data_IF_941183266891
#
_entry.id   IF_941183266891
#
_cell.length_a   1.000
_cell.length_b   1.000
_cell.length_c   1.000
_cell.angle_alpha   90.00
_cell.angle_beta   90.00
_cell.angle_gamma   90.00
#
_symmetry.space_group_name_H-M   'P 1'
#
loop_
_entity.id
_entity.type
_entity.pdbx_description
1 polymer ?
#
# COMPACT_ATOMS: atom_id res chain seq x y z
N UNK A 1 -15.49 -23.48 1.00
CA UNK A 1 -14.76 -24.17 -0.05
C UNK A 1 -15.82 -23.38 -0.98
N UNK A 2 -17.21 -23.96 -1.07
CA UNK A 2 -18.24 -23.05 -2.46
C UNK A 2 -18.20 -21.95 -2.53
N UNK A 3 -18.21 -21.06 -1.50
CA UNK A 3 -17.53 -19.40 -2.57
C UNK A 3 -16.19 -19.42 -3.34
N UNK A 4 -15.24 -19.74 -3.02
CA UNK A 4 -14.08 -19.86 -3.55
C UNK A 4 -14.02 -20.30 -4.75
N UNK A 5 -14.98 -21.71 -5.10
CA UNK A 5 -15.31 -22.44 -6.36
C UNK A 5 -16.00 -21.24 -7.08
N UNK A 6 -16.91 -21.08 -7.00
CA UNK A 6 -17.86 -20.01 -7.42
C UNK A 6 -17.01 -19.21 -8.06
N UNK A 7 -16.22 -18.00 -7.30
CA UNK A 7 -15.51 -16.83 -7.56
C UNK A 7 -14.90 -17.06 -8.31
N UNK A 8 -13.99 -18.73 -8.65
CA UNK A 8 -13.37 -19.12 -9.73
C UNK A 8 -13.91 -19.43 -11.15
N UNK A 9 -15.35 -19.84 -10.81
CA UNK A 9 -16.03 -20.41 -12.31
C UNK A 9 -16.42 -18.89 -12.93
N UNK A 10 -16.90 -18.27 -11.91
CA UNK A 10 -17.55 -16.51 -12.33
C UNK A 10 -16.12 -15.75 -13.20
N UNK A 11 -14.65 -16.59 -12.90
CA UNK A 11 -13.12 -15.87 -13.42
C UNK A 11 -13.13 -16.53 -14.95
N UNK A 12 -13.70 -17.75 -14.51
CA UNK A 12 -13.28 -18.48 -16.06
C UNK A 12 -13.82 -17.94 -16.89
N UNK A 13 -15.77 -17.64 -16.89
CA UNK A 13 -16.74 -17.42 -17.34
C UNK A 13 -16.44 -16.09 -17.98
N UNK A 14 -15.89 -15.22 -17.46
CA UNK A 14 -15.69 -13.53 -17.46
C UNK A 14 -14.35 -13.74 -18.71
N UNK A 15 -13.29 -14.83 -18.25
CA UNK A 15 -12.51 -14.61 -19.06
C UNK A 15 -12.85 -15.09 -20.54
N UNK A 16 -13.95 -16.39 -20.80
CA UNK A 16 -14.28 -16.53 -21.68
C UNK A 16 -14.85 -15.52 -23.05
N UNK A 17 -15.65 -14.89 -21.78
CA UNK A 17 -16.70 -14.19 -22.56
C UNK A 17 -16.11 -12.61 -22.76
N UNK A 18 -14.67 -12.50 -21.95
CA UNK A 18 -13.92 -11.09 -22.33
C UNK A 18 -14.78 -10.52 -21.39
N UNK A 19 -15.39 -10.48 -20.26
CA UNK A 19 -15.64 -9.79 -19.32
C UNK A 19 -14.62 -9.19 -18.05
N UNK A 20 -13.97 -7.78 -18.60
CA UNK A 20 -12.98 -7.66 -17.50
C UNK A 20 -13.78 -6.44 -16.86
N UNK A 21 -12.99 -5.87 -15.45
CA UNK A 21 -13.36 -5.29 -14.65
C UNK A 21 -12.07 -4.41 -14.16
N UNK A 22 -11.49 -3.57 -15.00
CA UNK A 22 -10.37 -2.74 -14.76
C UNK A 22 -10.86 -1.56 -13.87
N UNK A 23 -10.41 -1.47 -12.28
CA UNK A 23 -10.35 -0.07 -12.18
C UNK A 23 -10.34 0.88 -12.24
N UNK A 24 -10.99 2.37 -12.53
CA UNK A 24 -10.31 3.33 -13.25
C UNK A 24 -8.46 3.46 -13.30
N UNK A 25 -8.13 3.27 -14.14
CA UNK A 25 -6.34 3.80 -14.23
C UNK A 25 -6.19 4.70 -13.93
N UNK A 26 -6.86 5.94 -13.92
CA UNK A 26 -6.65 7.74 -13.71
C UNK A 26 -6.79 7.80 -11.88
N UNK A 27 -7.74 6.99 -11.19
CA UNK A 27 -7.81 7.69 -10.01
C UNK A 27 -6.91 7.59 -8.92
N UNK A 28 -5.80 6.77 -9.21
CA UNK A 28 -4.90 6.41 -8.02
C UNK A 28 -3.44 6.33 -8.94
N UNK A 29 -2.54 6.54 -8.15
CA UNK A 29 -1.03 6.59 -8.28
C UNK A 29 -0.20 6.20 -6.78
N UNK A 30 0.75 5.81 -7.05
CA UNK A 30 1.97 5.57 -5.85
C UNK A 30 2.69 5.87 -6.07
N UNK A 31 3.66 6.84 -4.97
CA UNK A 31 4.81 7.29 -4.82
C UNK A 31 5.61 6.80 -3.52
N UNK A 32 6.87 6.65 -3.98
CA UNK A 32 7.21 6.08 -2.63
C UNK A 32 8.38 7.39 -2.29
N UNK A 33 7.99 7.98 -1.22
CA UNK A 33 8.90 9.19 -0.20
C UNK A 33 10.18 8.69 -0.15
N UNK A 34 10.40 7.00 0.23
CA UNK A 34 11.37 6.86 0.90
C UNK A 34 11.10 5.12 1.42
N UNK A 35 12.29 4.45 0.86
CA UNK A 35 12.00 3.01 0.82
C UNK A 35 12.71 2.44 2.43
N UNK A 36 13.04 3.33 3.51
CA UNK A 36 13.84 2.74 4.59
C UNK A 36 12.80 2.93 5.71
N UNK A 37 13.03 1.42 6.55
CA UNK A 37 11.75 1.72 7.74
C UNK A 37 12.85 1.76 8.60
N UNK A 38 12.54 1.80 10.50
CA UNK A 38 13.00 1.74 11.69
C UNK A 38 12.71 0.19 11.70
N UNK A 39 11.84 -0.64 11.23
CA UNK A 39 11.84 -1.53 11.99
C UNK A 39 11.99 -2.84 10.62
N UNK A 40 11.99 -4.18 11.03
CA UNK A 40 12.62 -5.25 10.12
C UNK A 40 11.72 -6.31 10.91
N UNK A 41 9.82 -6.10 10.81
CA UNK A 41 9.53 -6.91 10.46
C UNK A 41 9.67 -8.64 9.87
N UNK A 42 9.72 -9.62 10.75
CA UNK A 42 9.81 -11.32 10.11
C UNK A 42 8.50 -11.03 9.06
N UNK A 43 7.32 -11.03 9.03
CA UNK A 43 6.55 -10.88 8.17
C UNK A 43 6.46 -10.18 7.07
N UNK A 44 7.81 -9.14 6.80
CA UNK A 44 7.98 -7.89 6.04
C UNK A 44 8.98 -9.04 5.10
N UNK A 45 8.93 -7.98 3.61
CA UNK A 45 10.24 -8.43 2.73
C UNK A 45 11.35 -7.05 2.72
N UNK A 46 11.38 -6.34 3.64
CA UNK A 46 11.91 -5.40 3.71
C UNK A 46 13.27 -5.34 4.04
N UNK A 47 13.41 -6.64 4.94
CA UNK A 47 15.32 -6.96 5.38
C UNK A 47 15.38 -8.30 4.61
N UNK A 48 14.73 -8.54 3.59
CA UNK A 48 14.98 -9.60 2.30
C UNK A 48 15.15 -9.06 0.94
N UNK A 49 14.71 -8.19 0.69
CA UNK A 49 14.85 -7.61 -0.60
C UNK A 49 16.18 -7.67 -1.10
N UNK A 50 16.20 -7.55 -2.40
CA UNK A 50 17.64 -7.25 -3.29
C UNK A 50 18.26 -6.35 -3.05
N UNK A 51 19.01 -5.60 -2.37
CA UNK A 51 19.33 -4.05 -2.17
C UNK A 51 20.54 -4.04 -3.02
N UNK A 52 21.35 -5.15 -3.83
CA UNK A 52 21.79 -4.69 -4.94
C UNK A 52 21.08 -4.28 -6.14
N UNK A 53 20.18 -4.63 -6.70
CA UNK A 53 18.89 -4.05 -7.34
C UNK A 53 18.27 -2.78 -7.24
N UNK A 54 17.48 -3.13 -5.76
CA UNK A 54 16.77 -1.94 -5.48
C UNK A 54 17.46 -1.17 -4.24
N UNK A 55 18.16 -0.47 -4.27
CA UNK A 55 19.00 0.02 -2.90
C UNK A 55 17.78 0.68 -1.77
N UNK A 56 17.76 1.08 -0.67
CA UNK A 56 17.43 1.78 -0.01
C UNK A 56 17.70 3.50 -0.13
N UNK A 57 16.40 4.10 -0.91
CA UNK A 57 16.74 5.75 -0.66
C UNK A 57 15.83 6.21 0.02
N UNK A 58 16.18 7.56 -0.23
CA UNK A 58 14.67 8.80 -0.20
C UNK A 58 15.06 9.79 -1.01
N UNK A 59 13.79 9.94 -1.89
CA UNK A 59 13.53 10.89 -2.77
C UNK A 59 13.84 12.38 -2.54
N UNK A 60 14.69 12.94 -3.37
CA UNK A 60 14.47 14.61 -3.12
C UNK A 60 12.83 15.16 -3.18
N UNK A 61 13.18 16.32 -2.55
CA UNK A 61 11.82 17.44 -2.82
C UNK A 61 11.59 17.51 -4.24
N UNK A 62 12.58 18.23 -4.80
CA UNK A 62 12.55 18.19 -6.07
C UNK A 62 12.24 17.45 -7.23
N UNK A 63 12.90 16.11 -6.90
CA UNK A 63 11.91 14.92 -7.67
C UNK A 63 10.59 14.81 -7.29
N UNK A 64 10.18 14.70 -6.36
CA UNK A 64 8.83 14.65 -5.98
C UNK A 64 7.91 15.26 -6.21
N UNK A 65 8.44 17.00 -6.19
CA UNK A 65 7.50 17.62 -6.82
C UNK A 65 7.26 17.74 -8.39
N UNK A 66 8.28 17.11 -9.12
CA UNK A 66 8.28 16.69 -10.13
C UNK A 66 7.50 15.77 -10.83
N UNK A 67 7.54 14.88 -10.08
CA UNK A 67 7.06 13.38 -10.33
C UNK A 67 5.54 13.35 -9.89
N UNK A 68 4.91 14.53 -8.73
CA UNK A 68 3.74 14.64 -9.14
C UNK A 68 3.34 15.99 -10.04
N UNK A 69 4.05 16.25 -10.45
CA UNK A 69 3.30 17.15 -11.50
C UNK A 69 3.05 16.36 -12.79
N UNK A 70 3.88 15.42 -13.00
CA UNK A 70 3.83 14.48 -14.38
C UNK A 70 3.06 13.54 -14.25
N UNK A 71 2.55 13.10 -13.29
CA UNK A 71 1.39 12.40 -12.70
C UNK A 71 -0.13 13.02 -12.82
N UNK A 72 0.09 14.31 -12.21
CA UNK A 72 -1.14 15.56 -12.11
C UNK A 72 -1.67 15.34 -13.61
N UNK A 73 -0.56 15.95 -14.30
CA UNK A 73 -0.68 16.02 -16.16
C UNK A 73 -0.86 14.91 -17.00
N UNK A 74 -0.85 13.73 -16.76
CA UNK A 74 -1.12 12.08 -16.70
C UNK A 74 -2.87 12.00 -16.83
N UNK A 75 -3.24 13.01 -15.78
CA UNK A 75 -4.53 12.83 -14.94
C UNK A 75 -4.99 11.99 -14.12
N UNK A 76 -4.33 11.75 -12.87
CA UNK A 76 -4.50 11.25 -11.98
C UNK A 76 -4.44 11.56 -11.03
N UNK A 77 -5.93 11.66 -10.23
CA UNK A 77 -6.28 12.54 -9.02
C UNK A 77 -6.16 12.31 -7.45
N UNK A 78 -5.22 10.90 -7.37
CA UNK A 78 -5.32 10.40 -5.70
C UNK A 78 -3.76 10.22 -5.91
N UNK A 79 -3.04 10.16 -5.09
CA UNK A 79 -1.62 9.96 -4.70
C UNK A 79 -1.83 8.68 -3.48
N UNK A 80 -1.05 7.48 -2.95
CA UNK A 80 -0.68 6.58 -2.09
C UNK A 80 0.95 7.37 -1.97
N UNK A 81 1.11 7.44 -0.73
CA UNK A 81 2.59 7.90 -0.45
C UNK A 81 2.63 6.26 0.05
N UNK A 82 2.29 5.23 0.92
CA UNK A 82 2.70 4.10 1.31
C UNK A 82 4.31 3.40 0.67
N UNK A 83 5.04 3.31 1.40
CA UNK A 83 5.93 2.64 0.76
C UNK A 83 5.62 1.09 0.13
N UNK A 84 6.57 0.75 -0.84
CA UNK A 84 5.91 -0.81 -0.80
C UNK A 84 6.30 -1.85 0.19
N UNK A 85 8.00 -1.05 0.53
CA UNK A 85 8.53 -1.57 2.30
C UNK A 85 9.13 -0.48 2.65
N UNK A 86 8.80 0.11 4.14
CA UNK A 86 9.39 1.20 4.17
C UNK A 86 8.05 1.85 5.67
N UNK A 87 8.80 2.90 6.07
CA UNK A 87 7.92 4.00 7.06
C UNK A 87 7.92 5.47 6.25
N UNK A 88 6.71 6.17 6.05
CA UNK A 88 7.04 7.27 5.72
C UNK A 88 7.33 7.88 6.25
N UNK A 89 7.49 8.17 7.43
CA UNK A 89 8.34 8.62 8.71
C UNK A 89 9.76 8.60 8.59
N UNK A 90 10.18 7.90 7.99
CA UNK A 90 11.54 8.20 8.14
C UNK A 90 12.50 8.85 6.91
N UNK A 91 11.13 9.70 6.08
CA UNK A 91 11.65 10.49 5.49
C UNK A 91 11.43 11.77 6.29
N UNK A 92 13.14 12.48 6.16
CA UNK A 92 13.35 13.86 6.96
C UNK A 92 12.50 14.67 6.54
N UNK A 93 12.23 14.49 5.00
CA UNK A 93 11.80 15.66 4.47
C UNK A 93 10.32 15.88 4.20
N UNK A 94 9.55 14.73 4.92
CA UNK A 94 8.31 14.70 4.21
C UNK A 94 6.98 15.77 4.63
N UNK A 95 7.25 16.25 5.81
CA UNK A 95 5.69 17.38 6.01
C UNK A 95 6.46 18.62 4.78
N UNK A 96 7.36 18.74 3.88
CA UNK A 96 7.82 19.40 2.96
C UNK A 96 7.03 18.97 1.42
N UNK A 97 6.99 17.18 1.46
CA UNK A 97 6.19 16.60 0.20
C UNK A 97 5.00 16.89 0.49
N UNK A 98 4.61 16.48 1.73
CA UNK A 98 2.88 16.59 2.22
C UNK A 98 2.34 18.37 1.51
N UNK A 99 3.42 19.36 1.79
CA UNK A 99 2.72 20.63 1.88
C UNK A 99 2.68 21.09 0.23
N UNK A 100 3.79 20.51 -0.52
CA UNK A 100 3.61 20.73 -2.18
C UNK A 100 2.56 20.05 -2.41
N UNK A 101 1.92 18.82 -2.07
CA UNK A 101 0.41 18.02 -2.26
C UNK A 101 -0.64 18.82 -2.06
N UNK A 102 -0.60 19.48 -0.91
CA UNK A 102 -1.40 20.83 -0.92
C UNK A 102 -1.88 21.57 -1.80
N UNK A 103 -1.13 22.17 -2.20
CA UNK A 103 -0.87 22.91 -3.42
C UNK A 103 -1.16 22.74 -4.89
N UNK A 104 -1.40 21.57 -4.66
CA UNK A 104 -1.42 20.98 -6.01
C UNK A 104 -3.07 20.74 -6.19
N UNK A 105 -3.75 21.80 -7.09
CA UNK A 105 -5.03 22.72 -7.55
C UNK A 105 -5.35 21.41 -8.24
N UNK A 106 -4.93 20.02 -8.76
CA UNK A 106 -5.53 19.39 -9.57
C UNK A 106 -5.48 18.10 -9.06
N UNK A 107 -5.04 17.89 -7.87
CA UNK A 107 -4.55 16.64 -6.97
C UNK A 107 -6.47 16.62 -5.56
N UNK A 108 -7.12 15.45 -5.81
CA UNK A 108 -7.88 15.51 -4.95
C UNK A 108 -8.05 15.22 -3.42
N UNK A 109 -6.45 14.23 -3.68
CA UNK A 109 -6.57 13.45 -2.53
C UNK A 109 -5.42 12.88 -1.94
N UNK A 110 -4.49 13.04 -1.33
CA UNK A 110 -3.69 11.63 -1.14
C UNK A 110 -3.64 11.09 0.45
N UNK A 111 -3.41 9.60 0.57
CA UNK A 111 -3.18 8.91 2.00
C UNK A 111 -1.66 8.34 1.87
N UNK A 112 -1.52 7.65 3.31
CA UNK A 112 -0.60 6.94 3.72
C UNK A 112 -0.74 6.02 4.65
N UNK A 113 0.45 4.75 4.98
CA UNK A 113 0.53 4.22 6.31
C UNK A 113 2.01 4.17 6.88
N UNK A 114 1.56 4.00 8.11
CA UNK A 114 2.97 4.32 9.26
C UNK A 114 3.23 3.45 9.96
N UNK A 115 4.20 2.91 10.73
CA UNK A 115 4.07 2.25 12.12
C UNK A 115 3.73 3.54 12.91
N UNK A 116 4.12 4.57 12.73
CA UNK A 116 3.89 5.59 13.86
C UNK A 116 4.89 5.86 14.74
N UNK A 117 6.35 5.51 14.32
CA UNK A 117 7.07 5.17 15.34
C UNK A 117 8.08 6.58 15.42
N UNK A 118 8.57 7.04 14.05
CA UNK A 118 9.14 8.14 13.99
C UNK A 118 8.71 9.45 13.88
N UNK A 119 7.72 9.97 13.90
CA UNK A 119 6.60 11.48 13.92
C UNK A 119 6.87 11.30 15.39
N UNK A 120 7.28 12.57 15.37
CA UNK A 120 6.81 13.52 16.77
C UNK A 120 5.72 14.30 16.63
N UNK A 121 5.64 14.88 17.98
CA UNK A 121 4.24 15.52 18.36
C UNK A 121 3.84 16.32 17.40
N UNK A 122 5.05 17.51 16.95
CA UNK A 122 4.25 18.78 16.05
C UNK A 122 3.79 18.24 14.99
N UNK A 123 4.65 17.02 13.97
CA UNK A 123 4.08 16.15 12.71
C UNK A 123 2.52 15.60 12.93
N UNK A 124 2.40 15.48 14.00
CA UNK A 124 1.30 14.69 14.55
C UNK A 124 -0.09 15.59 14.39
N UNK A 125 0.13 16.85 15.04
CA UNK A 125 -0.68 18.66 14.72
C UNK A 125 -0.58 18.66 13.27
N UNK A 126 0.34 18.56 12.60
CA UNK A 126 0.05 19.20 11.35
C UNK A 126 -0.56 18.33 10.59
N UNK A 127 -1.03 17.22 10.81
CA UNK A 127 -1.32 15.91 10.04
C UNK A 127 -2.83 16.53 9.93
N UNK A 128 -3.56 17.08 11.47
CA UNK A 128 -4.72 17.36 11.25
C UNK A 128 -5.61 18.71 10.45
N UNK A 129 -4.63 19.57 9.52
CA UNK A 129 -4.47 20.82 9.23
C UNK A 129 -4.11 20.45 7.45
N UNK A 130 -3.99 19.18 7.20
CA UNK A 130 -3.93 18.91 5.46
C UNK A 130 -5.13 18.86 5.33
N UNK A 131 -5.73 19.38 4.29
CA UNK A 131 -7.23 19.57 3.46
C UNK A 131 -6.89 18.16 2.83
N UNK A 132 -6.31 18.05 1.85
CA UNK A 132 -6.02 17.10 1.09
C UNK A 132 -5.71 14.99 1.56
N UNK A 133 -5.00 15.43 2.77
CA UNK A 133 -4.90 13.64 3.45
C UNK A 133 -5.79 14.07 3.68
N UNK A 134 -6.62 12.07 3.11
CA UNK A 134 -8.26 12.02 2.76
C UNK A 134 -7.70 10.47 4.28
N UNK A 135 -6.64 10.05 4.29
CA UNK A 135 -6.72 8.98 5.16
C UNK A 135 -5.48 8.76 5.61
N UNK A 136 -4.98 8.27 6.86
CA UNK A 136 -3.64 7.45 7.39
C UNK A 136 -3.70 6.47 8.03
N UNK A 137 -3.17 5.23 7.49
CA UNK A 137 -3.14 4.10 8.76
C UNK A 137 -2.28 4.15 9.31
N UNK A 138 -2.43 3.62 10.66
CA UNK A 138 -1.32 2.66 11.57
C UNK A 138 -1.28 1.87 11.61
N UNK A 139 -0.49 1.07 11.41
CA UNK A 139 -0.20 -0.41 11.16
C UNK A 139 0.82 -0.68 12.54
N UNK A 140 0.03 -1.87 13.48
CA UNK A 140 0.72 -2.06 14.88
C UNK A 140 0.85 -3.39 14.83
N UNK A 141 1.99 -3.45 15.80
CA UNK A 141 2.43 -5.22 15.75
C UNK A 141 2.89 -5.66 16.83
N UNK A 142 2.05 -6.88 17.36
CA UNK A 142 1.85 -7.22 18.97
C UNK A 142 0.09 -6.71 19.11
N UNK A 143 0.79 -7.00 20.42
CA UNK A 143 -0.40 -6.36 21.36
C UNK A 143 0.37 -5.80 22.80
N UNK A 144 0.99 -6.03 22.76
CA UNK A 144 2.34 -5.66 24.05
C UNK A 144 3.71 -5.65 23.45
N UNK A 145 4.37 -4.94 24.74
CA UNK A 145 5.76 -5.42 24.16
C UNK A 145 6.64 -6.26 23.85
N UNK A 146 6.36 -7.02 24.57
CA UNK A 146 6.75 -8.49 24.24
C UNK A 146 6.59 -9.19 22.49
N UNK A 147 5.23 -8.85 22.31
CA UNK A 147 4.59 -9.40 20.90
C UNK A 147 5.17 -8.13 19.75
N UNK A 148 5.65 -7.24 20.45
CA UNK A 148 5.74 -5.98 19.45
C UNK A 148 7.32 -6.32 19.16
N UNK A 149 8.64 -6.32 19.98
CA UNK A 149 9.70 -6.92 19.90
C UNK A 149 9.60 -8.26 18.84
N UNK A 150 8.89 -9.38 19.14
CA UNK A 150 8.75 -10.46 18.75
C UNK A 150 8.46 -10.28 16.85
N UNK A 151 7.54 -9.77 16.80
CA UNK A 151 6.82 -9.21 15.45
C UNK A 151 7.84 -8.23 14.79
N UNK A 152 8.11 -7.52 15.17
CA UNK A 152 8.66 -5.94 14.15
C UNK A 152 10.10 -6.37 14.86
N UNK A 153 10.91 -6.99 15.36
CA UNK A 153 12.57 -6.96 15.55
C UNK A 153 12.84 -5.58 16.02
N UNK A 154 11.93 -4.65 16.89
CA UNK A 154 11.96 -3.36 17.46
C UNK A 154 12.49 -3.50 18.46
N UNK A 155 12.65 -2.31 19.22
CA UNK A 155 13.65 -1.79 19.89
C UNK A 155 12.53 -1.81 21.28
N UNK A 156 12.53 -1.79 22.57
CA UNK A 156 11.60 -1.26 23.64
C UNK A 156 11.32 0.14 23.70
N UNK A 157 12.55 1.04 23.08
CA UNK A 157 12.68 2.46 22.96
C UNK A 157 11.30 2.57 21.66
N UNK A 158 11.18 1.86 21.03
CA UNK A 158 10.72 2.01 19.96
C UNK A 158 9.06 1.72 20.30
N UNK A 159 8.72 0.63 20.79
CA UNK A 159 7.94 0.34 21.79
C UNK A 159 7.32 1.67 22.93
N UNK A 160 8.22 2.55 22.79
CA UNK A 160 8.21 3.53 24.06
C UNK A 160 7.63 4.47 23.28
N UNK A 161 8.14 4.54 22.30
CA UNK A 161 7.98 5.83 21.02
C UNK A 161 6.41 5.37 20.40
N UNK A 162 5.87 4.35 20.11
CA UNK A 162 4.84 4.01 19.80
C UNK A 162 3.61 4.57 20.63
N UNK A 163 3.89 4.12 22.29
CA UNK A 163 2.82 4.47 22.78
C UNK A 163 2.90 6.00 23.12
N UNK A 164 3.82 6.66 23.65
CA UNK A 164 4.16 7.97 23.79
C UNK A 164 3.07 8.57 22.84
N UNK A 165 3.28 8.07 21.68
CA UNK A 165 2.90 9.15 20.26
C UNK A 165 0.87 8.40 20.63
N UNK A 166 0.87 7.19 20.42
CA UNK A 166 -0.66 7.15 20.40
C UNK A 166 -1.42 7.83 21.72
N UNK A 167 -0.67 7.70 22.89
CA UNK A 167 -1.16 8.88 23.92
C UNK A 167 -1.18 10.34 23.43
N UNK A 168 -0.25 11.03 22.55
CA UNK A 168 -0.74 12.45 22.39
C UNK A 168 -1.73 11.83 21.24
N UNK A 169 -1.67 11.30 20.21
CA UNK A 169 -2.67 11.04 18.95
C UNK A 169 -3.89 11.04 20.04
N UNK A 170 -4.40 10.20 21.00
CA UNK A 170 -5.65 10.22 21.66
C UNK A 170 -6.08 11.26 22.43
N UNK A 171 -4.85 12.08 23.27
CA UNK A 171 -5.02 13.06 23.82
C UNK A 171 -5.79 14.65 22.75
N UNK A 172 -5.03 14.79 21.91
CA UNK A 172 -5.03 15.77 20.53
C UNK A 172 -6.32 15.58 19.79
N UNK A 173 -6.53 14.36 19.59
CA UNK A 173 -7.89 14.19 18.56
C UNK A 173 -9.30 14.45 19.19
N UNK A 174 -9.48 14.60 21.11
CA UNK A 174 -10.49 15.01 21.16
C UNK A 174 -11.13 16.40 20.79
N UNK A 175 -10.06 17.32 20.20
CA UNK A 175 -9.80 18.77 19.98
C UNK A 175 -10.22 18.62 18.30
N UNK A 176 -10.75 18.07 17.78
CA UNK A 176 -10.79 17.90 16.14
C UNK A 176 -12.11 17.07 15.90
N UNK A 177 -12.59 18.10 14.53
CA UNK A 177 -13.43 17.57 14.04
C UNK A 177 -12.84 16.29 12.58
N UNK A 178 -13.19 15.10 12.46
CA UNK A 178 -12.73 14.22 11.68
C UNK A 178 -13.52 13.98 10.11
N UNK A 179 -14.38 14.84 10.12
CA UNK A 179 -15.21 14.67 8.89
C UNK A 179 -14.65 14.36 7.44
N UNK A 180 -13.46 15.33 7.06
CA UNK A 180 -13.07 15.01 6.27
C UNK A 180 -11.51 13.92 6.35
N UNK A 181 -11.02 13.16 7.18
CA UNK A 181 -9.64 12.98 7.60
C UNK A 181 -10.47 11.43 8.13
N UNK A 182 -10.20 10.11 7.66
CA UNK A 182 -9.74 8.80 8.00
C UNK A 182 -9.03 8.05 8.84
N UNK A 183 -9.06 7.80 9.88
CA UNK A 183 -7.46 7.04 10.56
C UNK A 183 -8.03 6.11 10.58
N UNK A 184 -7.29 4.59 9.93
CA UNK A 184 -7.05 3.48 9.89
C UNK A 184 -6.40 2.31 10.77
N UNK A 185 -6.41 1.78 12.16
CA UNK A 185 -5.35 1.58 12.70
C UNK A 185 -5.39 -0.08 12.39
N UNK A 186 -4.21 -1.10 11.77
CA UNK A 186 -4.38 -2.14 11.33
C UNK A 186 -3.24 -2.99 12.48
N UNK A 187 -3.79 -3.71 13.19
CA UNK A 187 -3.18 -4.55 14.17
C UNK A 187 -2.46 -5.64 13.68
N UNK A 188 -1.41 -6.06 13.48
CA UNK A 188 -0.87 -7.09 13.18
C UNK A 188 -0.66 -8.57 14.83
N UNK A 189 -1.37 -9.37 14.74
CA UNK A 189 -1.39 -9.65 16.22
C UNK A 189 -1.27 -11.24 16.19
N UNK A 190 -1.47 -12.24 16.82
CA UNK A 190 -1.45 -13.65 16.75
C UNK A 190 -3.42 -13.95 16.74
N UNK A 191 -3.31 -15.45 16.12
CA UNK A 191 -4.58 -15.90 15.92
C UNK A 191 -5.58 -16.14 17.47
N UNK A 192 -6.67 -15.43 17.55
CA UNK A 192 -7.59 -15.39 18.89
C UNK A 192 -6.97 -14.27 19.76
N UNK A 193 -6.47 -13.23 19.64
CA UNK A 193 -6.27 -12.19 19.99
C UNK A 193 -7.63 -11.75 20.46
N UNK A 194 -7.89 -10.78 21.59
CA UNK A 194 -9.22 -10.18 21.69
C UNK A 194 -8.91 -9.08 22.34
N UNK A 195 -9.04 -8.27 20.96
CA UNK A 195 -8.50 -6.28 21.75
C UNK A 195 -9.57 -5.86 22.90
N UNK A 196 -10.82 -6.64 22.98
CA UNK A 196 -11.67 -6.25 24.33
C UNK A 196 -11.48 -6.85 25.39
N UNK A 197 -10.69 -8.19 25.30
CA UNK A 197 -10.35 -9.01 26.71
C UNK A 197 -8.50 -8.49 27.24
N UNK A 198 -8.17 -7.69 26.64
CA UNK A 198 -6.95 -7.07 26.88
C UNK A 198 -6.74 -6.16 27.22
N UNK A 199 -6.16 -6.52 28.91
CA UNK A 199 -5.52 -5.16 29.59
C UNK A 199 -4.14 -4.79 29.45
N UNK A 200 -3.05 -4.82 28.23
CA UNK A 200 -2.09 -3.92 28.14
C UNK A 200 -2.10 -2.68 27.77
N UNK A 201 -0.97 -2.37 28.35
CA UNK A 201 -1.06 -0.71 27.72
C UNK A 201 -1.33 -0.24 26.35
N UNK A 202 -1.09 -0.77 25.52
CA UNK A 202 -1.34 -0.88 24.02
C UNK A 202 -3.06 -1.42 23.91
N UNK A 203 -3.22 -1.98 24.38
CA UNK A 203 -4.91 -2.38 24.20
C UNK A 203 -5.65 -1.39 24.53
N UNK A 204 -5.33 -0.78 26.13
CA UNK A 204 -6.16 0.16 26.69
C UNK A 204 -6.36 1.76 25.58
N UNK A 205 -5.14 1.96 25.42
CA UNK A 205 -4.66 3.09 24.48
C UNK A 205 -5.98 3.15 23.42
N UNK A 206 -5.66 1.96 22.52
CA UNK A 206 -6.49 1.82 21.55
C UNK A 206 -7.92 1.36 21.82
N UNK A 207 -8.29 0.66 22.51
CA UNK A 207 -9.86 1.13 23.30
C UNK A 207 -10.48 1.90 23.41
N UNK A 208 -9.40 3.05 23.84
CA UNK A 208 -10.11 4.55 23.88
C UNK A 208 -9.89 5.46 22.40
N UNK A 209 -8.78 5.02 21.60
CA UNK A 209 -8.85 5.50 20.44
C UNK A 209 -10.12 5.26 19.72
N UNK A 210 -10.75 3.66 19.45
CA UNK A 210 -11.83 3.28 19.31
C UNK A 210 -13.28 3.81 19.44
N UNK A 211 -13.13 4.68 20.46
CA UNK A 211 -15.04 5.08 20.98
C UNK A 211 -14.48 6.82 19.96
N UNK A 212 -13.91 6.78 19.58
CA UNK A 212 -14.05 7.83 18.07
C UNK A 212 -14.62 6.99 16.93
N UNK A 213 -15.60 7.33 16.37
CA UNK A 213 -16.51 6.57 15.19
C UNK A 213 -15.97 6.89 13.58
N UNK A 214 -14.54 7.82 13.50
CA UNK A 214 -13.96 7.97 12.41
C UNK A 214 -12.37 7.34 12.65
N UNK A 215 -12.22 6.64 13.58
CA UNK A 215 -11.23 5.53 13.38
C UNK A 215 -11.89 4.15 13.06
N UNK A 216 -11.37 3.51 12.05
CA UNK A 216 -11.56 2.66 11.82
C UNK A 216 -10.89 1.22 12.47
N UNK A 217 -10.60 0.49 12.85
CA UNK A 217 -9.99 -0.85 13.42
C UNK A 217 -10.22 -1.93 12.50
N UNK A 218 -9.03 -2.80 12.26
CA UNK A 218 -8.58 -4.20 11.78
C UNK A 218 -7.76 -4.73 12.78
N UNK A 219 -8.02 -5.93 12.44
CA UNK A 219 -7.27 -6.95 13.77
C UNK A 219 -6.60 -8.15 12.36
N UNK A 220 -5.53 -8.83 12.00
CA UNK A 220 -5.26 -9.30 11.07
C UNK A 220 -3.75 -10.24 11.44
N UNK A 221 -4.42 -11.93 11.65
CA UNK A 221 -3.69 -13.05 11.83
C UNK A 221 -2.94 -13.57 10.33
N UNK A 222 -3.63 -13.32 9.59
CA UNK A 222 -3.16 -13.83 8.01
C UNK A 222 -2.29 -12.74 7.30
N UNK A 223 -1.42 -12.80 6.98
CA UNK A 223 -0.21 -12.24 6.28
C UNK A 223 0.06 -12.45 4.87
N UNK A 224 0.55 -11.55 4.16
CA UNK A 224 0.84 -11.62 2.49
C UNK A 224 2.14 -12.04 2.52
N UNK A 225 2.65 -13.65 1.23
CA UNK A 225 3.69 -13.59 1.67
C UNK A 225 4.83 -12.77 0.19
N UNK A 226 4.48 -11.69 0.08
CA UNK A 226 5.58 -10.77 -0.73
C UNK A 226 6.03 -11.53 -1.59
N UNK A 227 5.04 -11.68 -2.79
CA UNK A 227 5.51 -12.53 -3.94
C UNK A 227 6.30 -14.05 -4.18
N UNK A 228 6.14 -14.62 -2.64
CA UNK A 228 7.21 -16.01 -2.30
C UNK A 228 8.48 -14.82 -1.55
N UNK A 229 8.46 -13.95 -1.38
CA UNK A 229 9.72 -13.54 -0.71
C UNK A 229 9.81 -13.92 0.76
N UNK A 230 8.69 -13.74 1.31
CA UNK A 230 8.51 -14.63 2.80
C UNK A 230 7.90 -16.19 2.84
N UNK A 231 8.73 -16.55 3.47
CA UNK A 231 8.21 -18.07 3.71
C UNK A 231 7.91 -18.06 5.08
N UNK A 232 7.07 -19.96 5.07
CA UNK A 232 6.70 -20.20 6.36
C UNK A 232 7.96 -20.12 7.72
N UNK A 233 9.67 -20.65 7.44
CA UNK A 233 10.30 -20.33 8.24
C UNK A 233 10.48 -19.30 8.78
N UNK A 234 10.31 -17.92 8.27
CA UNK A 234 10.31 -16.54 8.92
C UNK A 234 9.28 -16.19 9.61
N UNK A 235 8.47 -16.94 10.03
CA UNK A 235 7.59 -16.34 11.24
C UNK A 235 7.09 -17.70 11.46
N UNK A 236 7.85 -18.17 11.65
CA UNK A 236 7.95 -20.21 12.87
C UNK A 236 7.02 -20.16 13.93
N UNK A 237 8.23 -18.63 14.64
CA UNK A 237 7.70 -18.15 15.94
C UNK A 237 6.48 -17.56 16.64
N UNK A 238 5.47 -17.37 15.32
CA UNK A 238 4.53 -16.07 15.39
C UNK A 238 3.08 -17.04 15.04
N UNK A 239 2.39 -17.05 16.31
CA UNK A 239 1.24 -17.56 16.20
C UNK A 239 0.33 -16.75 15.05
N UNK A 240 0.63 -16.67 13.34
CA UNK A 240 0.28 -16.23 12.56
C UNK A 240 -0.49 -17.05 11.34
N UNK A 241 -0.45 -16.34 10.44
CA UNK A 241 -1.06 -17.54 8.55
C UNK A 241 -0.33 -16.76 7.57
N UNK A 242 0.72 -17.50 7.58
CA UNK A 242 0.80 -16.93 5.63
C UNK A 242 -0.03 -17.74 4.31
N UNK A 243 -0.48 -16.88 3.99
CA UNK A 243 -0.99 -17.20 2.89
C UNK A 243 -0.57 -17.72 1.31
N UNK A 244 -1.60 -18.70 1.34
CA UNK A 244 -0.78 -19.53 -0.17
C UNK A 244 -1.05 -19.29 -1.11
N UNK A 245 -0.06 -19.57 -1.64
CA UNK A 245 0.24 -19.55 -3.52
C UNK A 245 -0.40 -20.04 -4.20
N UNK A 246 -1.50 -20.83 -4.09
CA UNK A 246 -2.55 -21.20 -4.97
C UNK A 246 -3.04 -20.58 -5.11
N UNK A 247 -3.44 -19.39 -5.31
CA UNK A 247 -4.47 -18.25 -5.82
C UNK A 247 -4.62 -19.00 -7.12
N UNK A 248 -5.60 -19.44 -8.04
CA UNK A 248 -5.61 -18.95 -9.37
C UNK A 248 -5.88 -18.03 -9.94
N UNK A 249 -4.97 -17.98 -11.02
CA UNK A 249 -4.28 -16.42 -11.64
C UNK A 249 -5.00 -16.58 -13.10
N UNK A 250 -5.67 -15.44 -13.54
CA UNK A 250 -6.52 -15.76 -14.37
C UNK A 250 -6.32 -14.77 -15.52
N UNK A 251 -6.10 -13.89 -17.01
CA UNK A 251 -5.80 -12.31 -17.07
C UNK A 251 -4.86 -11.83 -16.43
N UNK A 252 -5.03 -11.00 -16.59
CA UNK A 252 -4.18 -9.22 -15.73
C UNK A 252 -4.39 -9.12 -14.72
N UNK A 253 -3.57 -8.60 -13.77
CA UNK A 253 -3.41 -8.23 -12.40
C UNK A 253 -4.08 -6.64 -12.69
N UNK A 254 -5.73 -6.41 -12.04
CA UNK A 254 -5.92 -4.94 -11.96
C UNK A 254 -4.73 -4.05 -11.07
N UNK A 255 -3.70 -4.55 -10.56
CA UNK A 255 -3.21 -3.75 -10.11
C UNK A 255 -1.88 -2.99 -11.34
N UNK A 256 -1.65 -3.38 -12.27
CA UNK A 256 -0.80 -2.90 -13.24
C UNK A 256 -1.39 -1.99 -13.98
N UNK A 257 -2.97 -1.57 -13.92
CA UNK A 257 -3.11 -0.28 -14.54
C UNK A 257 -3.35 0.35 -13.37
N UNK A 258 -4.19 0.30 -12.37
CA UNK A 258 -4.42 1.28 -11.48
C UNK A 258 -3.67 1.59 -9.76
N UNK A 259 -2.43 0.41 -9.82
CA UNK A 259 -1.71 0.73 -8.93
C UNK A 259 -0.23 0.37 -8.89
N UNK A 260 -0.08 1.35 -10.25
CA UNK A 260 1.58 1.35 -10.05
C UNK A 260 2.28 2.10 -9.20
N UNK A 261 3.16 1.80 -8.97
CA UNK A 261 4.40 2.51 -8.11
C UNK A 261 5.81 3.25 -8.44
N UNK A 262 5.90 3.85 -8.38
CA UNK A 262 6.92 4.85 -8.40
C UNK A 262 7.70 5.03 -7.40
N UNK A 263 8.79 4.31 -7.74
CA UNK A 263 10.43 4.50 -6.46
C UNK A 263 10.64 5.25 -6.06
N UNK A 264 11.39 5.27 -4.75
CA UNK A 264 12.50 6.35 -4.44
C UNK A 264 13.37 6.81 -5.13
N UNK A 265 13.83 5.36 -6.17
CA UNK A 265 14.96 5.64 -6.51
C UNK A 265 14.90 6.00 -8.35
N UNK A 266 13.31 6.54 -8.51
CA UNK A 266 12.92 6.88 -9.80
C UNK A 266 11.93 5.08 -10.88
N UNK A 267 12.50 4.60 -10.52
CA UNK A 267 11.83 2.95 -11.33
C UNK A 267 10.84 3.18 -10.86
N UNK A 268 9.71 2.98 -12.23
CA UNK A 268 8.13 2.70 -12.23
C UNK A 268 7.81 1.28 -12.07
N UNK A 269 7.27 0.76 -10.98
CA UNK A 269 6.99 -0.42 -10.96
C UNK A 269 5.20 -0.76 -11.05
N UNK A 270 5.34 -1.74 -12.10
CA UNK A 270 3.71 -2.28 -12.73
C UNK A 270 3.27 -2.86 -11.61
N UNK A 271 3.78 -3.06 -9.83
CA UNK A 271 3.36 -3.85 -8.74
C UNK A 271 2.92 -2.71 -7.36
N UNK A 272 2.65 -1.92 -6.64
CA UNK A 272 2.43 -1.12 -5.95
C UNK A 272 2.36 -1.68 -4.68
N UNK A 273 1.98 -3.32 -4.25
CA UNK A 273 1.60 -4.08 -3.48
C UNK A 273 2.84 -4.98 -2.95
N UNK A 274 2.82 -6.31 -3.68
CA UNK A 274 4.09 -7.13 -3.05
C UNK A 274 4.82 -7.43 -3.93
N UNK A 275 5.93 -6.81 -4.89
CA UNK A 275 7.00 -6.71 -5.59
C UNK A 275 7.67 -5.88 -5.25
N UNK A 276 8.58 -6.09 -3.74
CA UNK A 276 9.13 -5.38 -3.04
C UNK A 276 11.10 -5.13 -4.07
N UNK A 277 11.28 -5.86 -4.75
CA UNK A 277 12.67 -6.13 -5.36
C UNK A 277 12.06 -5.32 -6.81
N UNK A 278 11.16 -4.87 -7.10
CA UNK A 278 10.73 -3.98 -8.60
C UNK A 278 11.17 -4.86 -9.45
N UNK A 279 10.70 -6.12 -9.45
CA UNK A 279 10.71 -7.19 -10.90
C UNK A 279 9.75 -6.99 -12.10
N UNK A 280 9.02 -6.27 -11.70
CA UNK A 280 8.09 -5.68 -12.66
C UNK A 280 8.39 -4.12 -13.08
N UNK A 281 9.57 -4.00 -12.92
CA UNK A 281 9.54 -2.40 -13.33
C UNK A 281 9.62 -2.03 -14.77
N UNK A 282 8.61 -1.11 -15.09
CA UNK A 282 7.94 -0.82 -16.62
C UNK A 282 9.08 0.22 -17.07
N UNK A 283 9.78 1.27 -16.47
CA UNK A 283 10.65 2.51 -16.59
C UNK A 283 11.05 2.38 -15.71
N UNK A 284 12.32 3.79 -15.97
CA UNK A 284 13.43 4.66 -14.72
C UNK A 284 12.81 6.12 -15.44
N UNK A 285 12.47 6.96 -14.56
CA UNK A 285 12.22 8.50 -14.65
C UNK A 285 13.35 9.40 -14.93
N UNK A 286 14.74 8.14 -14.97
CA UNK A 286 16.47 8.98 -14.79
C UNK A 286 15.97 9.13 -16.06
N UNK A 287 15.47 8.69 -16.82
CA UNK A 287 15.60 8.00 -18.63
C UNK A 287 14.75 8.61 -19.62
N UNK A 288 13.47 8.68 -18.68
CA UNK A 288 11.99 8.65 -19.64
C UNK A 288 11.15 9.34 -18.63
N UNK A 289 10.53 10.03 -19.07
CA UNK A 289 9.19 10.98 -18.66
C UNK A 289 8.23 9.73 -18.44
N UNK A 290 7.63 10.31 -17.42
CA UNK A 290 6.34 9.29 -17.28
C UNK A 290 5.32 8.90 -17.94
N UNK A 291 5.03 9.52 -18.88
CA UNK A 291 4.06 9.33 -20.11
C UNK A 291 4.91 8.43 -21.12
N UNK A 292 5.80 8.56 -21.27
CA UNK A 292 6.49 7.21 -22.25
C UNK A 292 6.32 6.09 -21.21
N UNK A 293 6.39 6.26 -20.08
CA UNK A 293 6.79 4.65 -19.36
C UNK A 293 5.49 4.30 -19.02
N UNK A 294 4.32 4.84 -18.64
CA UNK A 294 3.02 4.06 -18.17
C UNK A 294 2.39 4.85 -20.34
N UNK A 295 2.79 4.57 -20.82
CA UNK A 295 2.04 4.43 -21.88
C UNK A 295 2.34 3.55 -22.76
N UNK A 296 1.23 3.07 -23.64
CA UNK A 296 0.85 1.14 -24.07
C UNK A 296 1.91 1.02 -25.21
N UNK A 297 2.51 2.28 -25.95
CA UNK A 297 3.69 2.16 -26.96
C UNK A 297 4.91 1.68 -26.24
N UNK A 298 4.95 1.84 -24.88
CA UNK A 298 6.02 1.15 -23.99
C UNK A 298 5.87 -0.55 -23.91
N UNK A 299 7.11 -0.78 -24.89
CA UNK A 299 6.99 -2.29 -25.37
C UNK A 299 6.96 -3.36 -23.73
N UNK A 300 7.84 -2.52 -22.82
CA UNK A 300 8.11 -3.61 -21.54
C UNK A 300 6.88 -3.34 -20.63
N UNK A 301 5.79 -2.53 -20.57
CA UNK A 301 4.76 -2.35 -20.32
C UNK A 301 3.78 -3.60 -21.13
N UNK A 302 3.40 -3.34 -22.06
CA UNK A 302 2.30 -3.86 -22.92
C UNK A 302 2.79 -5.29 -23.19
N UNK A 303 4.20 -5.72 -23.34
CA UNK A 303 4.77 -7.02 -22.97
C UNK A 303 4.45 -7.87 -21.68
N UNK A 304 4.09 -7.25 -20.84
CA UNK A 304 3.48 -7.36 -18.89
C UNK A 304 2.13 -7.85 -19.43
N UNK A 305 1.48 -6.65 -19.89
CA UNK A 305 -0.10 -6.84 -20.11
C UNK A 305 -0.64 -8.17 -20.90
N UNK A 306 0.28 -8.31 -22.19
CA UNK A 306 -0.12 -9.60 -23.30
C UNK A 306 -0.26 -11.08 -22.60
N UNK A 307 1.13 -10.74 -22.02
CA UNK A 307 1.41 -12.10 -21.19
C UNK A 307 0.81 -12.41 -20.29
N UNK A 308 0.34 -11.63 -19.17
CA UNK A 308 -0.67 -11.94 -18.23
C UNK A 308 -1.98 -12.33 -18.60
N UNK A 309 -2.48 -11.68 -19.63
CA UNK A 309 -3.57 -11.89 -20.47
C UNK A 309 -3.78 -13.45 -20.97
N UNK A 310 -2.77 -14.02 -21.27
CA UNK A 310 -2.24 -15.23 -21.96
C UNK A 310 -2.19 -16.23 -20.81
N UNK A 311 -2.10 -16.07 -19.44
CA UNK A 311 -1.99 -16.60 -18.42
C UNK A 311 -0.58 -17.01 -18.19
N UNK A 312 0.14 -16.11 -18.62
CA UNK A 312 1.67 -16.22 -19.11
C UNK A 312 2.19 -15.35 -17.90
N UNK A 313 2.20 -15.92 -16.35
CA UNK A 313 2.83 -14.66 -15.30
C UNK A 313 4.30 -14.62 -15.26
N UNK A 314 4.95 -13.62 -14.40
CA UNK A 314 6.42 -13.05 -14.06
C UNK A 314 6.57 -14.10 -13.04
N UNK A 315 7.40 -14.31 -12.17
CA UNK A 315 7.84 -15.31 -11.32
C UNK A 315 7.15 -14.48 -9.70
N UNK A 316 7.46 -13.11 -9.54
CA UNK A 316 6.87 -12.79 -8.38
C UNK A 316 5.05 -12.63 -8.64
N UNK A 317 4.71 -13.04 -9.51
CA UNK A 317 2.95 -12.68 -9.81
C UNK A 317 2.88 -14.42 -9.75
N UNK A 318 3.46 -15.47 -10.12
CA UNK A 318 3.04 -16.67 -9.84
C UNK A 318 2.91 -17.19 -8.36
N UNK A 319 4.14 -16.55 -7.95
CA UNK A 319 4.16 -16.92 -6.13
C UNK A 319 3.11 -15.74 -5.36
N UNK A 320 2.57 -14.75 -5.97
CA UNK A 320 1.51 -13.99 -5.81
C UNK A 320 0.42 -14.17 -4.96
N UNK A 321 0.49 -14.07 -3.27
CA UNK A 321 -1.16 -14.39 -2.76
C UNK A 321 -2.09 -13.00 -2.36
N UNK A 322 -1.86 -11.93 -3.48
CA UNK A 322 -2.14 -10.57 -3.23
C UNK A 322 -2.97 -10.48 -4.63
N UNK A 323 -2.63 -11.91 -6.08
CA UNK A 323 -3.43 -11.65 -7.48
C UNK A 323 -4.49 -10.78 -7.53
N UNK A 324 -5.25 -9.89 -8.44
CA UNK A 324 -6.59 -9.53 -8.91
C UNK A 324 -6.61 -9.03 -10.05
N UNK A 325 -7.08 -10.40 -10.41
CA UNK A 325 -7.38 -11.02 -11.98
C UNK A 325 -8.45 -9.82 -12.17
N UNK A 326 -8.92 -9.48 -13.20
CA UNK A 326 -9.30 -7.86 -13.91
C UNK A 326 -10.33 -8.82 -14.35
N UNK A 327 -10.77 -10.32 -14.11
CA UNK A 327 -11.78 -11.03 -14.97
C UNK A 327 -12.52 -11.32 -13.11
N UNK A 328 -12.30 -10.94 -11.99
CA UNK A 328 -13.08 -10.89 -10.98
C UNK A 328 -13.81 -9.98 -10.82
N UNK A 329 -14.71 -9.82 -9.18
CA UNK A 329 -14.88 -8.50 -8.99
C UNK A 329 -13.88 -7.89 -7.52
N UNK A 330 -13.14 -6.63 -7.91
CA UNK A 330 -12.01 -6.19 -7.38
C UNK A 330 -12.87 -4.90 -6.84
N UNK A 331 -13.27 -5.13 -5.81
CA UNK A 331 -13.82 -3.80 -4.95
C UNK A 331 -12.82 -3.13 -4.42
N UNK A 332 -11.76 -3.66 -3.86
CA UNK A 332 -11.00 -2.95 -2.83
C UNK A 332 -9.90 -1.93 -3.39
N UNK A 333 -10.05 -0.83 -2.75
CA UNK A 333 -9.22 0.18 -2.42
C UNK A 333 -9.44 0.73 -1.18
N UNK A 334 -7.98 0.27 -0.64
CA UNK A 334 -7.92 0.50 0.41
C UNK A 334 -8.39 1.95 1.09
N UNK A 335 -7.64 2.87 0.76
CA UNK A 335 -8.12 4.41 0.98
C UNK A 335 -9.48 5.01 0.86
N UNK A 336 -10.34 4.80 0.02
CA UNK A 336 -11.41 5.57 -0.86
C UNK A 336 -12.78 4.15 -1.24
N UNK A 337 -12.95 3.25 -0.07
CA UNK A 337 -13.98 2.04 0.44
C UNK A 337 -15.25 2.27 0.02
N UNK A 338 -15.70 3.99 0.29
CA UNK A 338 -16.98 4.07 0.32
C UNK A 338 -17.11 4.92 -1.12
N UNK A 339 -16.55 5.00 -1.86
CA UNK A 339 -16.73 5.57 -3.33
C UNK A 339 -16.61 4.33 -4.56
N UNK A 340 -18.21 4.49 -5.21
CA UNK A 340 -18.23 3.95 -6.29
C UNK A 340 -17.24 4.00 -7.26
N UNK A 341 -16.58 2.67 -7.79
CA UNK A 341 -15.33 2.63 -8.74
C UNK A 341 -15.54 2.52 -9.97
N UNK A 342 -15.26 3.34 -10.97
CA UNK A 342 -15.75 3.02 -12.28
C UNK A 342 -15.08 2.11 -12.78
N UNK A 343 -15.54 1.05 -13.30
CA UNK A 343 -15.26 0.05 -14.04
C UNK A 343 -14.74 0.11 -15.72
N UNK A 344 -13.82 -0.77 -16.03
CA UNK A 344 -13.13 -0.18 -17.49
C UNK A 344 -13.28 -1.36 -18.39
N UNK A 345 -13.62 -1.85 -19.77
CA UNK A 345 -12.99 -3.02 -20.29
C UNK A 345 -11.02 -2.75 -20.84
N UNK A 346 -10.72 -3.51 -21.11
CA UNK A 346 -9.09 -3.73 -21.25
C UNK A 346 -9.31 -2.69 -22.36
N UNK A 347 -10.03 -2.74 -23.25
CA UNK A 347 -10.33 -1.94 -24.85
C UNK A 347 -10.28 -0.23 -24.30
N UNK A 348 -10.85 -0.15 -23.26
CA UNK A 348 -11.27 1.20 -22.92
C UNK A 348 -10.25 1.78 -22.31
N UNK A 349 -9.46 0.96 -21.59
CA UNK A 349 -8.26 1.27 -20.40
C UNK A 349 -6.65 1.07 -21.39
N UNK A 350 -6.45 0.64 -22.16
CA UNK A 350 -5.55 0.71 -23.14
C UNK A 350 -5.33 1.73 -24.23
N UNK A 351 -6.76 2.47 -24.80
CA UNK A 351 -7.33 3.37 -25.20
C UNK A 351 -7.05 4.99 -24.63
N UNK A 352 -7.34 4.78 -22.99
CA UNK A 352 -6.53 5.64 -22.38
C UNK A 352 -5.31 5.72 -22.14
N UNK A 353 -4.47 4.51 -21.67
CA UNK A 353 -3.33 4.68 -21.65
C UNK A 353 -2.14 4.91 -23.21
N UNK A 354 -3.42 4.62 -24.63
CA UNK A 354 -2.36 5.22 -25.85
C UNK A 354 -2.68 6.88 -25.96
N UNK A 355 -3.40 7.63 -25.46
CA UNK A 355 -4.04 9.22 -25.51
C UNK A 355 -3.37 9.69 -24.65
N UNK A 356 -2.37 9.04 -23.51
CA UNK A 356 -1.62 9.84 -22.79
C UNK A 356 -0.40 10.97 -22.55
#
# INVERSE_FOLDING_TARGET
>A
MIKKFIKSLIAKLNYLFEIQQIPDPLNNINIETTSKCNLSCKFCAYDKRDLEKVPLTTMSIENFDEIVNQSLNLGYKNIGLTPTTGDIFMDKGIMKKLNILELKSLLDGYYFYTNFIPINEDNIKKLFYLKKLKSFGISIYGHDEESFKLYSNGSINSYNKLIKNLNFLLNYIKNFNLNNLKIEISQRTKRGFELGKSESELSTILKKLLSNKNIEYSQNSEFNNWGGIVKEHDIKDLDIKLNDTNQKKIGSCSLIYSRMMIGANGLVNACACRDANFTLAIGDLNKNKLNEIINIKNKKYKDLIDRQEKNDFPDVCKSCDFYRSIYTKNDFIWSFRDKKIKKYSLKETLKLLNER
#
